data_IF_792264963878
#
_entry.id   IF_792264963878
#
_cell.length_a   1.000
_cell.length_b   1.000
_cell.length_c   1.000
_cell.angle_alpha   90.00
_cell.angle_beta   90.00
_cell.angle_gamma   90.00
#
_symmetry.space_group_name_H-M   'P 1'
#
loop_
_entity.id
_entity.type
_entity.pdbx_description
1 polymer ?
#
# COMPACT_ATOMS: atom_id res chain seq x y z
N UNK A 1 -0.97 -15.72 5.30
CA UNK A 1 0.41 -15.97 5.26
C UNK A 1 0.10 -15.49 3.19
N UNK A 2 1.78 -16.02 2.59
CA UNK A 2 1.48 -15.74 1.35
C UNK A 2 0.62 -16.62 0.75
N UNK A 3 0.59 -16.52 -0.85
CA UNK A 3 -0.70 -17.59 -1.51
C UNK A 3 0.25 -19.31 -1.60
N UNK A 4 1.28 -19.24 -1.35
CA UNK A 4 1.81 -20.35 -1.68
C UNK A 4 1.91 -21.40 -0.35
N UNK A 5 1.83 -20.59 0.82
CA UNK A 5 1.70 -21.05 1.84
C UNK A 5 -0.26 -22.00 2.72
N UNK A 6 -1.04 -21.63 1.63
CA UNK A 6 -2.37 -22.04 1.68
C UNK A 6 -2.00 -23.71 1.45
N UNK A 7 -1.67 -24.44 0.68
CA UNK A 7 -1.47 -25.62 0.80
C UNK A 7 -0.05 -25.99 0.50
N UNK A 8 0.85 -26.75 1.37
CA UNK A 8 0.13 -27.46 2.33
C UNK A 8 0.33 -27.51 3.63
N UNK A 9 0.33 -25.94 3.89
CA UNK A 9 1.31 -25.30 5.10
C UNK A 9 -0.19 -25.24 5.63
N UNK A 10 -0.35 -24.08 5.63
CA UNK A 10 -2.04 -23.90 6.36
C UNK A 10 -2.74 -25.01 6.34
N UNK A 11 -3.44 -25.53 5.15
CA UNK A 11 -4.00 -26.85 5.75
C UNK A 11 -3.61 -27.86 6.50
N UNK A 12 -2.12 -28.26 6.63
CA UNK A 12 -2.26 -29.07 7.87
C UNK A 12 -2.03 -28.25 9.16
N UNK A 13 -1.78 -26.77 9.61
CA UNK A 13 -2.05 -26.25 10.49
C UNK A 13 -3.29 -26.47 11.07
N UNK A 14 -4.77 -26.17 10.50
CA UNK A 14 -6.01 -26.40 10.82
C UNK A 14 -6.03 -27.73 10.74
N UNK A 15 -5.78 -28.72 10.05
CA UNK A 15 -5.87 -29.91 10.59
C UNK A 15 -5.56 -30.50 11.90
N UNK A 16 -3.89 -30.47 11.96
CA UNK A 16 -3.50 -30.36 13.34
C UNK A 16 -4.00 -29.48 14.80
N UNK A 17 -4.64 -28.27 14.39
CA UNK A 17 -4.95 -28.32 15.87
C UNK A 17 -6.69 -28.11 15.92
N UNK A 18 -7.38 -28.61 14.94
CA UNK A 18 -8.75 -28.80 15.31
C UNK A 18 -8.38 -30.08 15.44
N UNK A 19 -7.70 -31.45 14.89
CA UNK A 19 -8.15 -32.57 15.71
C UNK A 19 -7.61 -32.48 16.91
N UNK A 20 -6.81 -31.72 17.13
CA UNK A 20 -6.29 -32.10 18.39
C UNK A 20 -7.16 -31.10 19.72
N UNK A 21 -8.07 -30.34 19.47
CA UNK A 21 -8.62 -29.46 20.54
C UNK A 21 -10.00 -29.94 20.04
N UNK A 22 -10.90 -30.06 18.94
CA UNK A 22 -11.87 -30.03 18.12
C UNK A 22 -12.73 -28.96 18.43
N UNK A 23 -11.82 -27.86 18.26
CA UNK A 23 -12.61 -26.35 17.92
C UNK A 23 -12.02 -25.44 17.11
N UNK A 24 -12.43 -24.89 16.48
CA UNK A 24 -12.16 -23.99 15.14
C UNK A 24 -10.93 -22.98 15.59
N UNK A 25 -10.12 -23.25 14.54
CA UNK A 25 -8.33 -22.77 14.47
C UNK A 25 -8.53 -21.48 14.38
N UNK A 26 -9.51 -20.88 13.65
CA UNK A 26 -9.12 -19.21 13.20
C UNK A 26 -10.46 -18.91 11.88
N UNK A 27 -11.32 -18.20 12.52
CA UNK A 27 -12.26 -17.81 11.47
C UNK A 27 -12.19 -16.73 10.20
N UNK A 28 -11.16 -16.60 10.22
CA UNK A 28 -10.59 -16.26 9.00
C UNK A 28 -9.25 -16.05 8.43
N UNK A 29 -8.61 -16.39 7.26
CA UNK A 29 -7.68 -16.73 6.56
C UNK A 29 -7.18 -16.01 5.33
N UNK A 30 -6.20 -15.04 5.73
CA UNK A 30 -5.82 -14.24 4.60
C UNK A 30 -4.00 -14.44 3.67
N UNK A 31 -4.35 -14.08 2.71
CA UNK A 31 -3.60 -14.73 1.87
C UNK A 31 -3.19 -13.75 0.74
N UNK A 32 -1.22 -13.21 1.10
CA UNK A 32 -1.10 -12.53 0.08
C UNK A 32 -1.06 -13.04 -1.13
N UNK A 33 -0.88 -12.13 -2.21
CA UNK A 33 -0.89 -12.42 -4.10
C UNK A 33 0.84 -12.28 -3.97
N UNK A 34 1.35 -13.49 -4.93
CA UNK A 34 2.63 -13.59 -5.03
C UNK A 34 3.16 -12.68 -5.74
N UNK A 35 4.55 -12.31 -5.43
CA UNK A 35 5.81 -11.09 -6.11
C UNK A 35 6.40 -11.97 -7.34
N UNK A 36 6.08 -11.25 -8.66
CA UNK A 36 6.57 -11.50 -9.62
C UNK A 36 8.14 -10.53 -10.15
N UNK A 37 8.97 -10.90 -10.98
CA UNK A 37 10.02 -10.44 -11.04
C UNK A 37 9.94 -10.04 -12.82
N UNK A 38 10.09 -9.18 -13.20
CA UNK A 38 9.65 -8.97 -14.60
C UNK A 38 8.67 -9.73 -15.09
N UNK A 39 7.63 -10.02 -14.63
CA UNK A 39 6.71 -10.92 -15.13
C UNK A 39 6.31 -12.54 -14.54
N UNK A 40 8.06 -12.43 -14.54
CA UNK A 40 8.12 -13.86 -14.19
C UNK A 40 7.99 -14.43 -12.54
N UNK A 41 8.28 -15.60 -12.33
CA UNK A 41 7.78 -15.96 -11.14
C UNK A 41 9.79 -15.41 -10.43
N UNK A 42 9.93 -15.07 -9.06
CA UNK A 42 10.98 -15.10 -8.50
C UNK A 42 11.65 -16.67 -7.81
N UNK A 43 12.74 -17.08 -8.59
CA UNK A 43 13.37 -18.17 -7.93
C UNK A 43 14.81 -17.83 -8.31
N UNK A 44 15.61 -18.43 -7.20
CA UNK A 44 16.71 -18.45 -7.13
C UNK A 44 17.64 -19.05 -8.76
N UNK A 45 17.04 -20.80 -9.46
CA UNK A 45 17.58 -21.19 -10.26
C UNK A 45 17.17 -19.76 -12.18
N UNK A 46 16.77 -18.92 -11.83
CA UNK A 46 16.48 -18.16 -12.48
C UNK A 46 17.54 -16.94 -12.46
N UNK A 47 18.20 -16.73 -11.06
CA UNK A 47 19.31 -15.55 -10.85
C UNK A 47 18.31 -14.06 -10.59
N UNK A 48 16.84 -14.53 -10.86
CA UNK A 48 16.15 -13.09 -11.29
C UNK A 48 15.96 -13.09 -9.84
N UNK A 49 16.03 -13.32 -8.21
CA UNK A 49 15.97 -12.63 -7.13
C UNK A 49 16.61 -11.59 -6.74
N UNK A 50 16.18 -10.60 -6.02
CA UNK A 50 16.54 -9.44 -4.92
C UNK A 50 15.99 -9.32 -3.70
N UNK A 51 17.37 -9.43 -2.91
CA UNK A 51 16.78 -9.34 -1.38
C UNK A 51 15.96 -7.74 -1.14
N UNK A 52 15.11 -7.71 0.10
CA UNK A 52 14.70 -6.21 0.47
C UNK A 52 16.37 -5.50 0.84
N UNK A 53 17.57 -5.89 1.33
CA UNK A 53 18.94 -5.17 1.31
C UNK A 53 18.78 -4.60 0.04
N UNK A 54 19.11 -5.35 -0.80
CA UNK A 54 19.66 -5.00 -2.33
C UNK A 54 18.94 -4.01 -2.60
N UNK A 55 17.41 -4.09 -2.79
CA UNK A 55 16.54 -3.18 -3.11
C UNK A 55 16.85 -1.79 -2.40
N UNK A 56 17.02 -1.41 -0.91
CA UNK A 56 17.10 -0.50 -0.28
C UNK A 56 18.09 0.28 -0.12
N UNK A 57 19.31 -0.69 -0.93
CA UNK A 57 20.51 0.09 -1.00
C UNK A 57 20.64 1.15 -2.43
N UNK A 58 19.13 1.19 -3.14
CA UNK A 58 19.31 2.04 -4.56
C UNK A 58 17.62 2.67 -4.16
N UNK A 59 17.46 2.64 -3.33
CA UNK A 59 15.59 2.89 -3.34
C UNK A 59 15.24 3.33 -2.12
N UNK A 60 14.57 4.27 -1.53
CA UNK A 60 14.00 4.99 -0.35
C UNK A 60 12.78 3.75 -0.12
N UNK A 61 13.04 3.31 1.62
CA UNK A 61 11.82 2.11 2.27
C UNK A 61 10.60 3.02 1.55
N UNK A 62 10.11 3.81 1.63
CA UNK A 62 9.05 4.26 1.20
C UNK A 62 8.42 4.05 0.02
N UNK A 63 9.46 4.34 -1.30
CA UNK A 63 9.25 3.90 -2.69
C UNK A 63 8.93 2.42 -2.58
N UNK A 64 9.47 1.49 -1.74
CA UNK A 64 8.89 -0.14 -2.11
C UNK A 64 7.72 -0.26 -1.08
N UNK A 65 7.32 0.47 -0.17
CA UNK A 65 6.23 0.72 0.52
C UNK A 65 4.82 1.00 -0.30
N UNK A 66 5.24 2.24 -0.98
CA UNK A 66 4.28 2.77 -2.19
C UNK A 66 3.84 1.45 -3.48
N UNK A 67 5.34 0.73 -4.01
CA UNK A 67 5.19 0.00 -4.70
C UNK A 67 4.26 -1.35 -3.93
N UNK A 68 3.91 -1.78 -3.01
CA UNK A 68 3.37 -2.81 -2.54
C UNK A 68 2.00 -2.99 -2.03
N UNK A 69 1.70 -1.59 -1.53
CA UNK A 69 0.53 -1.20 -1.15
C UNK A 69 -0.24 0.05 -2.35
N UNK A 70 0.44 -0.13 -3.51
CA UNK A 70 -0.04 0.31 -4.35
C UNK A 70 -1.52 -0.38 -5.51
N UNK A 71 -1.13 -1.90 -5.06
CA UNK A 71 -1.85 -2.49 -5.60
C UNK A 71 -2.46 -3.92 -4.79
N UNK A 72 -3.54 -4.32 -4.79
CA UNK A 72 -4.50 -4.54 -3.66
C UNK A 72 -3.94 -6.11 -3.53
N UNK A 73 -3.76 -6.58 -2.04
CA UNK A 73 -2.94 -7.39 -1.54
C UNK A 73 -2.94 -8.98 -1.92
N UNK A 74 -4.18 -8.99 -2.39
CA UNK A 74 -4.59 -10.15 -2.99
C UNK A 74 -3.94 -10.75 -4.54
N UNK A 75 -3.54 -9.13 -4.83
CA UNK A 75 -2.90 -9.31 -6.37
C UNK A 75 -1.76 -9.52 -6.47
N UNK A 76 -1.11 -10.09 -7.44
CA UNK A 76 -0.12 -10.75 -7.87
C UNK A 76 0.99 -9.06 -8.10
N UNK A 77 1.90 -8.93 -7.51
CA UNK A 77 2.53 -7.83 -7.41
C UNK A 77 3.66 -7.91 -8.53
N UNK A 78 3.82 -7.38 -9.91
CA UNK A 78 5.29 -7.38 -10.80
C UNK A 78 6.26 -6.32 -10.57
N UNK A 79 7.64 -6.49 -9.36
CA UNK A 79 8.23 -5.96 -9.45
C UNK A 79 9.74 -5.77 -10.69
N UNK A 80 9.76 -4.58 -10.95
CA UNK A 80 11.13 -3.97 -12.08
C UNK A 80 11.32 -2.81 -11.36
N UNK A 81 12.60 -2.68 -11.93
CA UNK A 81 12.68 -1.04 -11.97
C UNK A 81 11.76 -0.07 -12.44
N UNK A 82 11.04 -0.37 -13.33
CA UNK A 82 10.05 0.85 -13.66
C UNK A 82 9.19 0.93 -12.73
N UNK A 83 8.76 -0.06 -12.54
CA UNK A 83 7.70 -0.20 -11.39
C UNK A 83 7.80 0.57 -9.93
N UNK A 84 9.31 0.81 -9.79
CA UNK A 84 10.34 1.41 -8.44
C UNK A 84 9.93 2.64 -8.91
N UNK A 85 10.32 3.24 -10.61
CA UNK A 85 10.82 4.58 -10.80
C UNK A 85 9.21 5.09 -11.04
N UNK A 86 8.60 4.50 -11.57
CA UNK A 86 6.36 5.43 -11.18
C UNK A 86 6.45 5.02 -9.49
N UNK A 87 6.30 4.18 -8.83
CA UNK A 87 5.99 4.33 -7.29
C UNK A 87 7.02 5.58 -6.76
N UNK A 88 8.09 5.73 -6.83
CA UNK A 88 8.94 7.20 -6.85
C UNK A 88 8.16 8.64 -7.18
N UNK A 89 7.55 8.16 -8.41
CA UNK A 89 7.39 9.56 -9.19
C UNK A 89 5.91 9.72 -8.31
N UNK A 90 5.05 8.76 -8.21
CA UNK A 90 4.07 8.86 -7.16
C UNK A 90 4.27 9.53 -6.04
N UNK A 91 5.43 8.94 -5.47
CA UNK A 91 4.99 9.72 -3.83
C UNK A 91 6.03 11.05 -3.96
N UNK A 92 6.63 11.49 -5.10
CA UNK A 92 7.47 12.37 -5.12
C UNK A 92 5.87 13.74 -5.33
N UNK A 93 4.74 13.18 -5.92
CA UNK A 93 3.62 14.44 -5.98
C UNK A 93 2.91 14.65 -4.76
N UNK A 94 2.75 13.78 -3.57
CA UNK A 94 2.35 13.53 -2.72
C UNK A 94 3.57 14.38 -1.44
N UNK A 95 5.00 14.20 -1.97
CA UNK A 95 5.95 15.27 -1.07
C UNK A 95 6.09 16.48 -1.99
N UNK A 96 5.96 16.93 -2.86
CA UNK A 96 5.45 18.36 -3.62
C UNK A 96 4.53 18.69 -3.18
N UNK A 97 3.09 18.22 -2.78
CA UNK A 97 2.52 18.90 -2.44
C UNK A 97 1.82 19.71 -1.09
N UNK A 98 2.86 18.24 -0.56
CA UNK A 98 2.93 18.57 1.36
C UNK A 98 4.02 19.93 1.13
N UNK A 99 5.13 19.59 0.53
CA UNK A 99 6.40 20.80 0.95
C UNK A 99 6.15 22.58 1.04
N UNK A 100 6.51 22.65 2.31
CA UNK A 100 6.20 24.29 2.38
C UNK A 100 4.93 24.89 3.14
N UNK A 101 4.07 23.71 3.08
CA UNK A 101 3.05 24.85 3.84
C UNK A 101 3.26 24.53 5.54
N UNK A 102 2.61 25.43 5.71
CA UNK A 102 2.76 26.04 7.40
C UNK A 102 1.81 24.72 8.33
N UNK A 103 2.54 24.26 9.19
CA UNK A 103 2.02 23.56 9.99
C UNK A 103 0.58 23.78 11.00
N UNK A 104 -0.46 23.16 10.49
CA UNK A 104 -2.03 23.34 11.10
C UNK A 104 -2.64 21.93 11.42
N UNK A 105 -3.77 22.20 12.16
CA UNK A 105 -4.27 20.90 12.33
C UNK A 105 -5.11 20.62 11.30
N UNK A 106 -5.47 19.04 11.34
CA UNK A 106 -6.37 18.44 9.95
C UNK A 106 -7.73 19.52 9.83
N UNK A 107 -7.98 20.00 9.07
CA UNK A 107 -9.43 20.45 8.90
C UNK A 107 -9.47 20.38 7.26
N UNK A 108 -11.25 20.36 6.98
CA UNK A 108 -11.82 19.65 5.74
C UNK A 108 -11.26 18.58 5.55
N UNK A 109 -11.63 17.82 4.51
CA UNK A 109 -11.62 17.05 3.91
C UNK A 109 -12.57 15.87 4.54
N UNK A 110 -13.64 15.75 5.32
CA UNK A 110 -14.56 14.76 5.43
C UNK A 110 -14.75 14.10 4.74
N UNK A 111 -15.40 14.15 3.47
CA UNK A 111 -15.59 13.36 2.34
C UNK A 111 -14.57 12.78 1.83
N UNK A 112 -13.30 13.01 1.95
CA UNK A 112 -12.12 11.85 1.56
C UNK A 112 -11.98 11.64 2.61
N UNK A 113 -12.08 11.21 3.60
CA UNK A 113 -12.06 10.37 4.82
C UNK A 113 -12.91 9.27 4.71
N UNK A 114 -14.56 9.43 4.58
CA UNK A 114 -15.58 8.71 3.87
C UNK A 114 -15.16 7.37 2.91
N UNK A 115 -14.78 8.47 1.54
CA UNK A 115 -14.13 7.53 0.70
C UNK A 115 -12.91 6.73 0.60
N UNK A 116 -11.86 7.41 1.38
CA UNK A 116 -11.13 6.26 1.76
C UNK A 116 -11.43 4.78 2.45
N UNK A 117 -11.94 5.44 3.70
CA UNK A 117 -12.82 4.36 4.90
C UNK A 117 -13.38 3.44 4.24
N UNK A 118 -14.13 4.05 3.08
CA UNK A 118 -15.05 3.33 2.27
C UNK A 118 -14.02 2.29 1.77
N UNK A 119 -13.22 2.73 0.91
CA UNK A 119 -12.28 1.83 0.15
C UNK A 119 -11.04 0.91 0.91
N UNK A 120 -10.69 1.54 2.09
CA UNK A 120 -10.31 0.47 3.42
C UNK A 120 -11.11 -1.08 4.03
N UNK A 121 -12.58 -0.56 3.95
CA UNK A 121 -13.24 -1.02 4.42
C UNK A 121 -13.95 -2.20 3.46
N UNK A 122 -13.33 -2.23 1.72
CA UNK A 122 -14.04 -3.02 1.00
C UNK A 122 -12.57 -4.17 0.75
N UNK A 123 -12.14 -4.93 1.83
CA UNK A 123 -10.98 -5.74 1.67
C UNK A 123 -10.04 -5.42 1.29
N UNK A 124 -9.87 -4.14 2.21
CA UNK A 124 -8.23 -3.29 1.95
C UNK A 124 -8.09 -3.16 1.12
N UNK A 125 -9.34 -2.32 0.25
CA UNK A 125 -8.94 -1.78 -1.19
C UNK A 125 -7.88 -0.33 -1.58
N UNK A 126 -6.48 -0.80 -1.02
CA UNK A 126 -5.56 0.19 -1.26
C UNK A 126 -5.24 0.86 -2.56
N UNK A 127 -5.75 0.23 -3.50
CA UNK A 127 -5.73 1.10 -5.51
C UNK A 127 -6.54 2.54 -4.92
N UNK A 128 -7.68 1.85 -4.41
CA UNK A 128 -9.01 2.69 -4.72
C UNK A 128 -8.65 3.99 -3.23
N UNK A 129 -7.90 3.35 -2.08
CA UNK A 129 -7.56 4.44 -1.24
C UNK A 129 -6.26 5.41 -1.54
N UNK A 130 -5.93 4.76 -2.58
CA UNK A 130 -4.60 5.40 -2.82
C UNK A 130 -5.06 6.31 -3.74
N UNK A 131 -5.87 5.78 -4.90
CA UNK A 131 -6.82 7.01 -5.70
C UNK A 131 -7.36 8.51 -4.98
N UNK A 132 -8.52 8.04 -3.97
CA UNK A 132 -8.76 8.84 -2.94
C UNK A 132 -7.41 10.01 -2.52
N UNK A 133 -6.36 9.43 -2.01
CA UNK A 133 -5.33 10.28 -1.23
C UNK A 133 -4.63 11.12 -2.88
N UNK A 134 -4.11 10.92 -4.08
CA UNK A 134 -3.83 11.97 -4.82
C UNK A 134 -4.90 12.74 -5.69
N UNK A 135 -6.18 12.58 -5.01
CA UNK A 135 -7.79 13.51 -5.68
C UNK A 135 -7.35 14.84 -4.04
N UNK A 136 -6.71 14.44 -3.12
CA UNK A 136 -6.51 15.38 -1.44
C UNK A 136 -5.31 15.99 -2.40
N UNK A 137 -4.17 15.40 -2.80
CA UNK A 137 -3.21 15.65 -3.81
C UNK A 137 -3.29 17.26 -4.50
N UNK A 138 -4.38 16.84 -5.52
CA UNK A 138 -4.71 17.59 -6.58
C UNK A 138 -5.60 18.95 -5.84
N UNK A 139 -6.32 18.88 -4.70
CA UNK A 139 -7.15 19.48 -4.29
C UNK A 139 -6.09 20.25 -3.57
N UNK A 140 -4.87 20.18 -2.70
CA UNK A 140 -3.82 20.96 -2.03
C UNK A 140 -3.63 21.31 -2.79
N UNK A 141 -2.82 21.60 -3.92
CA UNK A 141 -2.19 22.06 -5.30
C UNK A 141 -3.57 23.26 -5.22
N UNK A 142 -4.63 22.80 -5.75
CA UNK A 142 -5.43 24.00 -6.11
C UNK A 142 -5.89 25.00 -5.10
N UNK A 143 -5.86 24.60 -3.66
CA UNK A 143 -6.46 25.41 -2.69
C UNK A 143 -5.14 26.38 -1.93
N UNK A 144 -3.84 25.70 -2.86
CA UNK A 144 -2.63 26.39 -2.65
C UNK A 144 -2.10 27.74 -2.75
N UNK A 145 -2.99 27.82 -4.14
CA UNK A 145 -2.83 28.67 -4.83
C UNK A 145 -3.85 30.15 -4.66
N UNK A 146 -4.72 29.72 -3.44
CA UNK A 146 -6.17 30.51 -2.91
C UNK A 146 -6.15 31.06 -1.62
N UNK A 147 -6.22 29.71 -0.84
CA UNK A 147 -6.20 29.30 0.38
C UNK A 147 -4.98 28.77 1.01
N UNK A 148 -3.94 29.40 1.61
CA UNK A 148 -3.25 28.13 1.96
C UNK A 148 -2.95 27.59 3.31
N UNK A 149 -4.45 28.54 4.33
CA UNK A 149 -4.34 27.74 5.36
C UNK A 149 -5.43 26.63 5.31
N UNK A 150 -6.42 26.61 4.37
CA UNK A 150 -7.20 25.50 4.01
C UNK A 150 -6.66 24.40 3.17
N UNK A 151 -5.03 24.74 2.54
CA UNK A 151 -4.17 23.91 2.02
C UNK A 151 -3.62 22.99 3.06
N UNK A 152 -3.40 23.81 4.05
CA UNK A 152 -2.17 23.12 5.36
C UNK A 152 -3.52 22.38 5.91
N UNK A 153 -4.96 22.98 5.83
CA UNK A 153 -5.38 22.15 7.25
C UNK A 153 -5.66 20.70 6.35
N UNK A 154 -6.23 20.43 4.97
CA UNK A 154 -6.34 19.50 4.25
C UNK A 154 -5.29 18.71 3.98
N UNK A 155 -3.90 19.19 3.51
CA UNK A 155 -2.53 18.76 3.74
C UNK A 155 -2.15 17.90 5.25
N UNK A 156 -2.68 18.58 6.45
CA UNK A 156 -3.02 17.84 7.69
C UNK A 156 -3.90 16.67 7.93
N UNK A 157 -4.93 16.97 7.46
CA UNK A 157 -5.62 15.63 6.85
C UNK A 157 -4.90 13.98 6.13
N UNK A 158 -4.44 14.72 4.82
CA UNK A 158 -3.83 13.55 4.63
C UNK A 158 -2.68 12.90 4.87
N UNK A 159 -2.04 13.83 5.64
CA UNK A 159 -1.21 12.69 6.65
C UNK A 159 -1.68 11.88 7.61
N UNK A 160 -3.00 11.50 8.27
CA UNK A 160 -3.93 10.72 8.77
C UNK A 160 -4.50 10.00 8.48
N UNK A 161 -4.55 9.72 7.06
CA UNK A 161 -4.87 9.11 6.23
C UNK A 161 -4.01 7.40 5.63
#
# INVERSE_FOLDING_TARGET
GGSDLEFPHHENEIAQSEAATGKTYANAWLHCGMIRINGEKMSKSLNNFFTIRDVLEKYHPEVVRYLLVSSHYRSAINYSEDSLRESKAALERFYHALKGLPVAEPAGGEAFVERFSTAMNDDFGTPEACAVLFEMVREINRLRESDIAAAAGLAARLKQL
#
